data_IF_586977257503
#
_entry.id   IF_586977257503
#
_cell.length_a   1.000
_cell.length_b   1.000
_cell.length_c   1.000
_cell.angle_alpha   90.00
_cell.angle_beta   90.00
_cell.angle_gamma   90.00
#
_symmetry.space_group_name_H-M   'P 1'
#
loop_
_entity.id
_entity.type
_entity.pdbx_description
1 polymer ?
#
# COMPACT_ATOMS: atom_id res chain seq x y z
N UNK A 1 -38.34 -34.14 -11.11
CA UNK A 1 -37.82 -32.77 -10.49
C UNK A 1 -36.29 -32.81 -10.53
N UNK A 2 -35.78 -31.95 -11.63
CA UNK A 2 -33.89 -32.20 -11.61
C UNK A 2 -33.80 -31.06 -10.51
N UNK A 3 -33.34 -31.71 -10.02
CA UNK A 3 -32.00 -31.21 -8.44
C UNK A 3 -31.11 -30.43 -9.28
N UNK A 4 -31.45 -28.58 -9.09
CA UNK A 4 -30.63 -27.74 -9.76
C UNK A 4 -29.39 -28.45 -8.84
N UNK A 5 -28.17 -28.48 -8.97
CA UNK A 5 -27.26 -28.72 -8.43
C UNK A 5 -27.14 -26.73 -8.19
N UNK A 6 -26.81 -26.16 -7.21
CA UNK A 6 -26.30 -24.51 -7.16
C UNK A 6 -24.79 -24.82 -6.65
N UNK A 7 -24.10 -24.82 -7.63
CA UNK A 7 -22.79 -24.42 -8.04
C UNK A 7 -22.44 -23.27 -6.65
N UNK A 8 -21.35 -23.62 -5.56
CA UNK A 8 -21.15 -22.96 -4.68
C UNK A 8 -19.93 -22.25 -5.92
N UNK A 9 -20.44 -20.55 -5.48
CA UNK A 9 -19.84 -19.24 -6.14
C UNK A 9 -18.08 -19.63 -5.60
N UNK A 10 -16.93 -19.69 -6.67
CA UNK A 10 -15.79 -19.93 -7.00
C UNK A 10 -15.15 -18.67 -6.01
N UNK A 11 -14.00 -19.47 -5.31
CA UNK A 11 -13.45 -17.99 -4.53
C UNK A 11 -12.62 -17.13 -5.13
N UNK A 12 -13.02 -15.82 -4.66
CA UNK A 12 -12.19 -14.97 -5.23
C UNK A 12 -10.70 -14.69 -5.10
N UNK A 13 -10.00 -14.45 -6.10
CA UNK A 13 -8.17 -14.55 -5.90
C UNK A 13 -8.00 -13.31 -6.95
N UNK A 14 -6.78 -12.83 -6.48
CA UNK A 14 -5.79 -11.80 -7.37
C UNK A 14 -4.76 -12.79 -7.67
N UNK A 15 -3.85 -12.60 -8.67
CA UNK A 15 -3.08 -13.27 -8.74
C UNK A 15 -1.79 -11.85 -9.64
N UNK A 16 -0.58 -12.40 -8.85
CA UNK A 16 0.44 -11.17 -9.04
C UNK A 16 0.70 -10.54 -9.96
N UNK A 17 1.04 -9.41 -10.49
CA UNK A 17 1.70 -9.37 -11.92
C UNK A 17 2.79 -10.00 -12.48
N UNK A 18 2.39 -10.91 -13.57
CA UNK A 18 3.46 -11.58 -14.33
C UNK A 18 4.72 -11.08 -14.22
N UNK A 19 5.29 -10.27 -14.28
CA UNK A 19 6.68 -9.81 -14.23
C UNK A 19 6.69 -10.20 -12.65
N UNK A 20 6.26 -9.93 -11.95
CA UNK A 20 6.83 -10.06 -10.61
C UNK A 20 6.76 -11.36 -9.79
N UNK A 21 6.58 -12.32 -10.60
CA UNK A 21 6.66 -13.67 -10.61
C UNK A 21 8.36 -14.01 -10.58
N UNK A 22 9.22 -13.86 -11.56
CA UNK A 22 10.02 -13.80 -12.12
C UNK A 22 10.81 -12.61 -12.66
N UNK A 23 10.96 -12.02 -12.01
CA UNK A 23 11.44 -10.27 -11.86
C UNK A 23 12.88 -11.06 -12.63
N UNK A 24 13.86 -10.05 -13.57
CA UNK A 24 15.04 -9.99 -13.86
C UNK A 24 15.87 -8.85 -12.75
N UNK A 25 15.17 -7.82 -12.85
CA UNK A 25 15.70 -6.75 -11.91
C UNK A 25 14.91 -6.66 -10.43
N UNK A 26 15.44 -5.84 -9.48
CA UNK A 26 14.73 -5.58 -8.47
C UNK A 26 13.43 -4.37 -8.61
N UNK A 27 12.52 -5.01 -7.72
CA UNK A 27 11.13 -4.39 -7.80
C UNK A 27 10.84 -2.76 -7.59
N UNK A 28 11.17 -1.89 -8.18
CA UNK A 28 11.20 -0.79 -7.35
C UNK A 28 10.16 -0.82 -6.42
N UNK A 29 10.44 -0.56 -4.82
CA UNK A 29 9.30 0.70 -4.02
C UNK A 29 9.11 1.49 -3.82
N UNK A 30 8.10 2.81 -4.06
CA UNK A 30 8.41 3.75 -3.47
C UNK A 30 7.70 3.52 -2.30
N UNK A 31 8.45 3.90 -1.06
CA UNK A 31 7.64 3.93 0.87
C UNK A 31 7.66 5.50 0.83
N UNK A 32 6.11 6.07 1.33
CA UNK A 32 6.25 7.54 1.55
C UNK A 32 5.53 7.14 3.16
N UNK A 33 6.78 8.11 3.81
CA UNK A 33 6.19 8.81 5.27
C UNK A 33 7.41 7.80 5.97
N UNK A 34 8.31 8.04 6.55
CA UNK A 34 9.19 7.56 7.51
C UNK A 34 8.69 8.15 9.03
N UNK A 35 7.90 8.19 9.30
CA UNK A 35 6.76 8.30 10.52
C UNK A 35 6.78 6.69 11.14
N UNK A 36 5.84 6.64 12.25
CA UNK A 36 5.96 5.70 13.15
C UNK A 36 5.83 3.88 12.50
N UNK A 37 4.90 4.38 11.74
CA UNK A 37 4.45 2.79 10.45
C UNK A 37 5.94 3.34 9.46
N UNK A 38 6.05 3.93 8.90
CA UNK A 38 6.84 3.76 7.36
C UNK A 38 8.44 3.57 7.97
N UNK A 39 8.58 3.43 9.00
CA UNK A 39 10.28 3.32 9.93
C UNK A 39 10.22 2.04 9.86
N UNK A 40 8.89 1.31 10.52
CA UNK A 40 8.49 -0.23 10.87
C UNK A 40 8.45 -1.19 9.71
N UNK A 41 7.63 -0.59 8.54
CA UNK A 41 7.70 -0.87 6.89
C UNK A 41 9.15 -1.02 6.39
N UNK A 42 9.61 -0.18 6.43
CA UNK A 42 10.80 -0.20 5.63
C UNK A 42 11.98 -1.00 5.92
N UNK A 43 11.90 -1.44 7.96
CA UNK A 43 12.78 -2.23 8.23
C UNK A 43 12.55 -4.16 8.26
N UNK A 44 10.88 -3.91 7.62
CA UNK A 44 10.12 -4.85 7.38
C UNK A 44 10.81 -5.65 5.50
N UNK A 45 10.76 -4.68 5.07
CA UNK A 45 11.39 -4.60 3.89
C UNK A 45 12.60 -5.13 3.64
N UNK A 46 13.72 -4.28 4.69
CA UNK A 46 15.31 -5.33 4.33
C UNK A 46 15.00 -6.36 4.83
N UNK A 47 14.21 -7.04 5.56
CA UNK A 47 14.45 -8.61 6.20
C UNK A 47 13.79 -9.05 4.81
N UNK A 48 12.96 -8.56 4.18
CA UNK A 48 11.46 -9.33 3.04
C UNK A 48 13.12 -9.36 1.60
N UNK A 49 13.41 -7.96 1.70
CA UNK A 49 14.81 -8.46 0.26
C UNK A 49 15.64 -9.20 1.01
N UNK A 50 16.40 -9.37 1.85
CA UNK A 50 17.35 -10.42 1.97
C UNK A 50 17.19 -12.15 2.13
N UNK A 51 16.02 -12.06 2.44
CA UNK A 51 15.07 -13.31 1.81
C UNK A 51 14.59 -13.58 0.62
N UNK A 52 14.24 -12.82 -0.39
CA UNK A 52 13.79 -13.01 -1.40
C UNK A 52 15.05 -13.55 -2.35
N UNK A 53 16.49 -12.31 -1.88
CA UNK A 53 17.08 -12.68 -2.35
C UNK A 53 18.01 -14.26 -2.25
N UNK A 54 17.86 -14.56 -1.03
CA UNK A 54 17.95 -16.10 -0.78
C UNK A 54 17.33 -17.02 -1.01
N UNK A 55 15.79 -16.45 -2.27
CA UNK A 55 15.26 -17.70 -2.63
C UNK A 55 15.56 -17.37 -4.12
N UNK A 56 16.27 -16.52 -4.57
CA UNK A 56 16.60 -16.46 -5.90
C UNK A 56 16.32 -15.30 -6.65
N UNK A 57 15.36 -14.45 -5.97
CA UNK A 57 14.43 -13.28 -6.66
C UNK A 57 15.77 -12.17 -6.64
N UNK A 58 15.66 -11.18 -7.71
CA UNK A 58 16.38 -10.18 -7.42
C UNK A 58 16.25 -9.02 -5.99
N UNK A 59 15.39 -9.46 -5.66
CA UNK A 59 15.12 -8.57 -4.47
C UNK A 59 14.44 -6.92 -4.76
N UNK A 60 14.42 -5.93 -3.91
CA UNK A 60 13.47 -5.07 -3.90
C UNK A 60 14.67 -3.64 -4.25
N UNK A 61 14.39 -2.63 -4.78
CA UNK A 61 14.88 -1.75 -4.70
C UNK A 61 14.06 -0.29 -4.05
N UNK A 62 14.14 0.28 -2.65
CA UNK A 62 13.51 1.03 -2.11
C UNK A 62 14.07 2.72 -2.25
N UNK A 63 13.20 3.36 -2.23
CA UNK A 63 13.33 4.95 -2.18
C UNK A 63 12.26 5.31 -1.24
N UNK A 64 12.85 6.15 -0.28
CA UNK A 64 12.08 6.16 0.98
C UNK A 64 11.97 7.60 1.00
N UNK A 65 10.77 8.18 1.09
CA UNK A 65 10.17 9.66 0.59
C UNK A 65 9.83 10.16 1.90
N UNK A 66 10.43 11.37 2.59
CA UNK A 66 10.41 12.17 3.61
C UNK A 66 11.24 13.43 4.27
N UNK A 67 10.38 14.25 4.19
CA UNK A 67 11.35 15.85 4.15
C UNK A 67 11.29 16.48 5.64
N UNK A 68 10.84 15.37 6.61
CA UNK A 68 10.99 16.23 8.01
C UNK A 68 12.13 15.75 8.32
N UNK A 69 12.83 16.22 9.92
CA UNK A 69 13.84 16.14 10.94
C UNK A 69 13.42 15.27 11.82
N UNK A 70 14.64 14.20 12.62
CA UNK A 70 14.28 13.35 13.20
C UNK A 70 14.17 14.47 14.62
N UNK A 71 13.30 14.52 15.57
CA UNK A 71 12.92 15.44 16.31
C UNK A 71 12.83 14.40 17.95
N UNK A 72 13.10 15.15 19.10
CA UNK A 72 12.91 14.41 20.77
C UNK A 72 11.40 13.23 20.58
N UNK A 73 10.53 14.38 20.25
CA UNK A 73 9.12 13.35 19.89
C UNK A 73 9.10 12.58 19.28
N UNK A 74 9.68 12.03 18.74
CA UNK A 74 9.87 10.75 17.47
C UNK A 74 10.31 9.78 18.22
N UNK A 75 11.33 9.79 19.21
CA UNK A 75 12.38 8.58 19.79
C UNK A 75 11.47 8.00 20.59
N UNK A 76 11.87 6.82 20.68
CA UNK A 76 10.84 5.64 21.52
C UNK A 76 9.62 5.08 20.21
N UNK A 77 8.96 5.81 19.85
CA UNK A 77 7.75 5.67 19.11
C UNK A 77 7.77 5.14 17.36
N UNK A 78 8.80 5.92 17.24
CA UNK A 78 9.33 5.83 15.96
C UNK A 78 10.47 5.40 15.93
N UNK A 79 11.23 4.49 14.80
CA UNK A 79 12.92 4.02 15.14
C UNK A 79 13.87 5.20 14.74
N UNK A 80 13.73 5.79 15.89
CA UNK A 80 15.47 6.66 15.94
C UNK A 80 16.20 6.66 16.97
N UNK A 81 17.06 6.89 17.05
CA UNK A 81 18.07 7.15 18.15
C UNK A 81 18.29 8.69 18.61
N UNK A 82 18.82 8.65 19.50
CA UNK A 82 19.41 10.26 19.89
C UNK A 82 20.49 10.93 19.45
N UNK A 83 20.98 10.50 18.66
CA UNK A 83 22.45 10.25 17.55
C UNK A 83 21.88 10.87 16.16
N UNK A 84 20.68 10.58 16.22
CA UNK A 84 20.21 10.89 14.80
C UNK A 84 19.12 12.02 14.73
N UNK A 85 19.19 12.79 15.95
CA UNK A 85 18.05 14.22 15.98
C UNK A 85 18.63 15.05 15.21
N UNK A 86 17.89 16.07 14.46
CA UNK A 86 18.04 17.08 13.44
C UNK A 86 18.51 16.20 11.84
N UNK A 87 18.84 14.75 11.66
CA UNK A 87 18.93 14.22 10.48
C UNK A 87 17.47 14.47 9.92
N UNK A 88 17.21 14.54 8.48
CA UNK A 88 16.53 13.99 7.68
C UNK A 88 16.23 12.49 8.53
N UNK A 89 14.75 12.32 8.27
CA UNK A 89 14.28 11.02 8.78
C UNK A 89 14.77 9.91 7.74
N UNK A 90 14.19 10.39 6.40
CA UNK A 90 14.65 9.19 5.12
C UNK A 90 15.66 9.08 5.61
N UNK A 91 16.79 9.80 5.68
CA UNK A 91 18.62 9.68 5.60
C UNK A 91 18.80 9.09 6.37
N UNK A 92 18.69 8.93 7.98
CA UNK A 92 18.60 7.97 8.92
C UNK A 92 18.39 6.65 9.13
N UNK A 93 16.92 6.62 8.34
CA UNK A 93 16.80 5.55 8.18
C UNK A 93 17.23 4.33 7.09
N UNK A 94 17.50 5.04 5.90
CA UNK A 94 18.18 4.55 4.82
C UNK A 94 19.85 4.12 5.03
N UNK A 95 20.41 5.06 5.63
CA UNK A 95 21.67 4.31 6.25
C UNK A 95 21.90 3.69 6.94
N UNK A 96 20.64 3.26 8.00
CA UNK A 96 20.60 2.32 9.13
C UNK A 96 20.21 0.93 7.92
N UNK A 97 19.64 1.22 7.68
CA UNK A 97 18.92 -0.36 6.95
C UNK A 97 20.14 -0.22 5.69
N UNK A 98 20.76 -0.03 4.98
CA UNK A 98 21.78 0.25 4.19
C UNK A 98 23.04 -0.72 4.41
N UNK A 99 23.25 0.07 6.18
CA UNK A 99 24.57 -0.39 6.71
C UNK A 99 24.27 -1.84 7.45
N UNK A 100 23.30 -2.39 7.95
CA UNK A 100 22.47 -3.72 8.86
C UNK A 100 22.45 -4.67 7.82
N UNK A 101 21.48 -4.39 6.82
CA UNK A 101 20.96 -5.20 5.53
C UNK A 101 22.09 -5.29 4.17
N UNK A 102 23.01 -4.32 4.15
CA UNK A 102 23.97 -4.81 2.82
C UNK A 102 23.32 -4.59 1.34
N UNK A 103 22.32 -3.33 1.93
CA UNK A 103 21.29 -2.60 0.72
C UNK A 103 22.18 -1.17 0.12
N UNK A 104 21.40 -0.76 -1.01
CA UNK A 104 21.74 0.64 -1.71
C UNK A 104 20.85 1.07 -2.15
N UNK A 105 19.83 1.62 -1.07
CA UNK A 105 18.31 2.09 -1.12
C UNK A 105 18.98 3.67 -1.01
N UNK A 106 17.52 4.20 -1.09
CA UNK A 106 17.90 5.91 -1.68
C UNK A 106 16.70 6.60 -0.73
N UNK A 107 17.41 7.31 0.13
CA UNK A 107 16.56 8.22 0.64
C UNK A 107 15.90 9.95 -0.50
N UNK A 108 15.01 10.26 -0.13
CA UNK A 108 14.24 10.93 -0.76
C UNK A 108 13.92 12.45 0.07
N UNK A 109 14.63 13.42 0.52
CA UNK A 109 14.14 14.08 1.45
C UNK A 109 13.21 15.38 0.72
N UNK A 110 12.34 15.24 0.41
CA UNK A 110 11.14 15.64 -0.49
C UNK A 110 10.05 15.24 -0.11
N UNK A 111 8.97 15.77 -0.26
CA UNK A 111 7.86 15.14 0.03
C UNK A 111 7.35 14.14 -1.46
N UNK A 112 6.42 13.68 -1.59
CA UNK A 112 5.90 12.84 -2.13
C UNK A 112 4.57 13.56 -2.63
N UNK A 113 4.76 14.37 -3.79
CA UNK A 113 3.48 15.49 -4.03
C UNK A 113 3.41 15.60 -5.24
N UNK A 114 2.27 16.55 -6.01
CA UNK A 114 2.60 16.99 -7.48
C UNK A 114 3.99 17.93 -8.09
N UNK A 115 4.19 18.50 -6.85
CA UNK A 115 4.92 19.37 -6.90
C UNK A 115 6.71 18.65 -7.59
N UNK A 116 6.70 17.72 -6.47
CA UNK A 116 7.80 16.76 -6.66
C UNK A 116 7.81 15.82 -8.25
N UNK A 117 5.97 15.67 -8.47
CA UNK A 117 6.39 14.97 -9.63
C UNK A 117 6.25 15.62 -10.76
N UNK A 118 5.69 16.74 -10.82
CA UNK A 118 6.24 17.79 -12.52
C UNK A 118 7.72 17.78 -12.69
N UNK A 119 8.38 17.74 -11.41
CA UNK A 119 9.76 18.22 -11.66
C UNK A 119 11.08 16.93 -11.68
N UNK A 120 10.45 16.09 -10.78
CA UNK A 120 11.10 14.47 -11.02
C UNK A 120 10.10 13.47 -11.41
N UNK A 121 9.74 13.36 -12.47
CA UNK A 121 8.24 12.55 -12.46
C UNK A 121 9.46 10.69 -12.44
N UNK A 122 10.02 10.80 -12.86
CA UNK A 122 11.13 9.72 -12.84
C UNK A 122 10.88 8.83 -11.05
N UNK A 123 10.85 10.09 -9.92
CA UNK A 123 11.33 9.44 -8.37
C UNK A 123 9.58 9.17 -8.71
N UNK A 124 9.03 9.08 -9.10
CA UNK A 124 7.30 9.01 -8.76
C UNK A 124 6.90 7.35 -9.30
N UNK A 125 7.62 7.09 -10.72
CA UNK A 125 7.99 5.81 -11.03
C UNK A 125 8.48 4.26 -10.13
N UNK A 126 7.38 3.38 -9.72
CA UNK A 126 7.86 2.45 -9.22
C UNK A 126 6.60 1.57 -9.14
N UNK A 127 6.83 -0.15 -9.10
CA UNK A 127 6.15 -1.20 -10.02
C UNK A 127 5.28 -0.73 -8.24
N UNK A 128 5.88 -0.80 -6.88
CA UNK A 128 5.09 -0.93 -5.80
C UNK A 128 5.12 1.00 -4.94
N UNK A 129 3.80 1.38 -4.35
CA UNK A 129 4.14 2.85 -4.09
C UNK A 129 3.31 1.78 -2.42
N UNK A 130 3.91 2.28 -1.46
CA UNK A 130 3.60 1.76 -0.05
C UNK A 130 3.29 3.41 0.63
N UNK A 131 2.20 4.06 1.12
CA UNK A 131 1.54 4.69 1.85
C UNK A 131 1.63 4.83 3.45
N UNK A 132 2.42 5.40 4.16
CA UNK A 132 2.60 5.29 5.48
C UNK A 132 2.10 6.87 6.03
N UNK A 133 1.46 7.63 5.80
CA UNK A 133 1.30 8.95 5.34
C UNK A 133 0.13 9.14 6.36
N UNK A 134 -0.07 10.46 7.10
CA UNK A 134 -0.45 10.70 8.76
C UNK A 134 -2.37 11.19 8.18
N UNK A 135 -1.90 12.00 6.59
CA UNK A 135 -3.51 12.67 6.51
C UNK A 135 -4.33 12.35 5.41
N UNK A 136 -5.51 12.53 5.50
CA UNK A 136 -6.20 12.20 4.00
C UNK A 136 -6.02 12.81 2.31
N UNK A 137 -5.49 13.77 2.40
CA UNK A 137 -5.12 14.39 1.60
C UNK A 137 -4.04 14.03 0.92
N UNK A 138 -3.09 13.97 1.70
CA UNK A 138 -1.69 13.38 1.14
C UNK A 138 -1.95 12.09 0.45
N UNK A 139 -3.01 11.18 0.90
CA UNK A 139 -3.69 9.83 0.18
C UNK A 139 -4.19 10.09 -0.45
N UNK A 140 -5.10 10.89 -0.99
CA UNK A 140 -5.81 11.59 -1.72
C UNK A 140 -4.63 11.87 -2.75
N UNK A 141 -3.72 12.76 -2.80
CA UNK A 141 -2.89 13.32 -3.93
C UNK A 141 -1.49 12.09 -4.40
N UNK A 142 -1.07 10.92 -3.66
CA UNK A 142 -0.51 10.29 -3.83
C UNK A 142 -1.61 9.17 -4.68
N UNK A 143 -2.60 9.00 -5.01
CA UNK A 143 -3.55 8.38 -5.27
C UNK A 143 -3.83 9.08 -6.91
N UNK A 144 -3.92 10.12 -6.86
CA UNK A 144 -4.13 11.08 -8.15
C UNK A 144 -2.64 10.78 -9.12
N UNK A 145 -1.60 11.34 -8.56
CA UNK A 145 -0.24 10.99 -9.36
C UNK A 145 -0.24 9.60 -9.62
N UNK A 146 -0.33 8.38 -8.87
CA UNK A 146 -0.41 7.58 -9.47
C UNK A 146 -1.68 6.91 -10.19
N UNK A 147 -2.63 7.48 -10.31
CA UNK A 147 -3.36 7.14 -11.81
C UNK A 147 -2.97 7.82 -12.48
N UNK A 148 -2.57 9.13 -12.72
CA UNK A 148 -1.96 9.76 -13.64
C UNK A 148 -0.95 9.39 -14.24
N UNK A 149 0.58 8.73 -13.57
CA UNK A 149 1.78 7.90 -14.08
C UNK A 149 1.14 6.57 -14.89
N UNK A 150 -0.21 5.39 -14.47
CA UNK A 150 -0.47 4.74 -14.96
C UNK A 150 -0.93 4.81 -16.32
N UNK A 151 -1.61 5.83 -16.44
CA UNK A 151 -2.26 6.50 -18.23
C UNK A 151 -1.37 7.03 -18.54
N UNK A 152 -0.20 7.28 -18.36
CA UNK A 152 1.03 8.18 -19.08
C UNK A 152 2.24 7.09 -19.44
N UNK A 153 2.14 6.21 -18.58
CA UNK A 153 2.96 4.93 -18.73
C UNK A 153 2.48 4.06 -19.76
N UNK A 154 3.50 3.73 -20.44
CA UNK A 154 3.67 2.80 -21.52
C UNK A 154 4.16 1.49 -21.16
N UNK A 155 4.92 0.48 -21.36
CA UNK A 155 4.93 -0.86 -21.08
C UNK A 155 6.34 -0.77 -20.53
N UNK A 156 6.38 0.63 -19.65
CA UNK A 156 7.91 0.68 -18.88
C UNK A 156 8.18 -0.28 -17.78
N UNK A 157 9.14 -0.50 -17.47
CA UNK A 157 9.77 -1.25 -16.56
C UNK A 157 9.69 -1.07 -14.74
N UNK A 158 8.99 0.48 -14.50
CA UNK A 158 8.62 0.88 -13.37
C UNK A 158 6.87 1.62 -13.77
N UNK A 159 6.61 0.69 -14.16
CA UNK A 159 4.78 1.25 -14.57
C UNK A 159 4.34 0.95 -13.06
N UNK A 160 3.58 2.21 -12.24
CA UNK A 160 3.00 1.64 -11.34
C UNK A 160 1.88 0.57 -11.72
N UNK A 161 1.86 -0.16 -10.56
CA UNK A 161 0.97 -1.84 -10.74
C UNK A 161 0.48 -1.78 -9.42
N UNK A 162 0.54 -1.91 -8.45
CA UNK A 162 0.26 -1.86 -6.73
C UNK A 162 0.38 -0.36 -5.99
N UNK A 163 -0.53 -0.20 -5.22
CA UNK A 163 -0.50 0.61 -4.20
C UNK A 163 -1.20 -0.04 -2.84
N UNK A 164 -0.32 -0.13 -1.83
CA UNK A 164 -0.52 -0.23 -0.31
C UNK A 164 -0.12 0.71 0.40
N UNK A 165 -1.68 1.06 1.20
CA UNK A 165 -1.69 2.12 2.08
C UNK A 165 -1.81 1.54 3.25
N UNK A 166 -1.06 2.15 4.35
CA UNK A 166 -1.44 2.06 5.91
C UNK A 166 -2.14 3.46 6.92
N UNK A 167 -3.13 2.85 7.68
CA UNK A 167 -3.19 3.96 8.05
C UNK A 167 -4.22 3.79 9.27
N UNK A 168 -3.86 4.44 10.26
CA UNK A 168 -3.85 4.15 11.84
C UNK A 168 -4.27 5.10 12.75
N UNK A 169 -5.16 4.99 13.61
CA UNK A 169 -5.76 6.18 14.68
C UNK A 169 -4.94 5.32 16.00
N UNK A 170 -5.66 5.52 16.97
CA UNK A 170 -5.44 5.45 18.15
C UNK A 170 -4.53 3.88 18.32
N UNK A 171 -5.74 2.86 18.26
CA UNK A 171 -6.07 1.81 18.51
C UNK A 171 -6.09 0.82 17.91
N UNK A 172 -6.35 1.66 16.37
CA UNK A 172 -6.92 0.57 15.31
C UNK A 172 -6.58 0.95 13.86
N UNK A 173 -6.75 0.23 13.17
CA UNK A 173 -5.80 0.81 11.96
C UNK A 173 -6.27 -0.36 10.40
N UNK A 174 -5.97 0.40 9.28
CA UNK A 174 -6.11 -0.68 8.22
C UNK A 174 -4.60 -0.51 7.51
N UNK A 175 -4.91 -1.92 6.80
CA UNK A 175 -3.67 -1.78 5.36
C UNK A 175 -4.16 -2.48 4.45
N UNK A 176 -4.36 -1.42 3.17
CA UNK A 176 -5.13 -2.21 1.62
C UNK A 176 -4.31 -2.24 0.88
N UNK A 177 -3.74 -3.17 0.27
CA UNK A 177 -3.58 -3.60 -1.01
C UNK A 177 -4.49 -3.62 -2.42
N UNK A 178 -4.37 -2.56 -3.57
CA UNK A 178 -4.86 -1.84 -4.29
C UNK A 178 -3.67 -2.10 -5.33
N UNK A 179 -4.81 -2.59 -6.75
CA UNK A 179 -4.28 -2.33 -8.05
C UNK A 179 -4.10 -0.42 -8.87
N UNK A 180 -2.86 -0.28 -9.47
CA UNK A 180 -3.28 1.02 -10.37
C UNK A 180 -3.59 0.40 -11.46
N UNK A 181 -4.99 0.32 -11.95
CA UNK A 181 -5.79 -0.37 -13.02
C UNK A 181 -5.54 -1.58 -12.99
N UNK A 182 -5.88 -2.04 -13.87
CA UNK A 182 -6.05 -3.57 -14.59
C UNK A 182 -4.69 -4.22 -14.50
N UNK A 183 -4.71 -5.81 -13.33
CA UNK A 183 -3.55 -6.35 -13.80
C UNK A 183 -4.10 -7.37 -14.76
N UNK A 184 -3.90 -8.30 -15.38
CA UNK A 184 -3.93 -8.96 -16.57
C UNK A 184 -4.16 -10.63 -15.82
N UNK A 185 -5.14 -10.98 -15.50
CA UNK A 185 -5.22 -12.63 -14.73
C UNK A 185 -5.33 -13.51 -15.54
N UNK A 186 -4.89 -14.75 -14.80
CA UNK A 186 -4.70 -15.96 -15.68
C UNK A 186 -6.25 -17.00 -15.66
N UNK A 187 -6.98 -17.53 -16.48
CA UNK A 187 -7.89 -18.24 -16.10
C UNK A 187 -7.65 -19.49 -15.43
N UNK A 188 -8.91 -19.42 -14.58
CA UNK A 188 -8.62 -20.37 -13.14
C UNK A 188 -10.07 -21.45 -12.90
N UNK A 189 -9.47 -22.53 -12.82
CA UNK A 189 -10.74 -23.83 -12.93
C UNK A 189 -11.79 -23.57 -11.13
N UNK A 190 -10.15 -23.15 -10.86
CA UNK A 190 -10.44 -23.36 -9.11
C UNK A 190 -11.02 -22.02 -8.29
N UNK A 191 -10.96 -21.13 -9.07
CA UNK A 191 -10.76 -19.51 -8.51
C UNK A 191 -11.31 -18.57 -9.71
N UNK A 192 -12.25 -18.00 -8.96
CA UNK A 192 -12.36 -16.80 -9.64
C UNK A 192 -11.43 -15.50 -9.29
N UNK A 193 -10.83 -15.60 -10.76
CA UNK A 193 -9.58 -14.11 -10.63
C UNK A 193 -10.04 -12.61 -10.64
N UNK A 194 -9.70 -11.77 -9.75
CA UNK A 194 -9.97 -10.32 -10.02
C UNK A 194 -8.81 -9.43 -10.76
N UNK A 195 -9.00 -8.68 -11.62
CA UNK A 195 -8.22 -8.03 -12.71
C UNK A 195 -7.94 -6.71 -11.77
N UNK A 196 -8.51 -6.47 -11.02
CA UNK A 196 -9.13 -5.04 -10.25
C UNK A 196 -8.89 -4.89 -8.96
N UNK A 197 -8.45 -4.04 -7.65
CA UNK A 197 -8.47 -3.79 -6.18
C UNK A 197 -8.56 -2.81 -6.28
N UNK A 198 -9.74 -2.27 -5.48
CA UNK A 198 -10.01 -0.76 -5.29
C UNK A 198 -8.91 -0.18 -4.36
N UNK A 199 -8.59 1.02 -5.14
CA UNK A 199 -8.08 1.54 -4.13
C UNK A 199 -9.00 2.50 -2.39
N UNK A 200 -8.69 2.15 -1.45
CA UNK A 200 -8.61 3.22 -0.35
C UNK A 200 -9.16 4.13 -0.78
N UNK A 201 -9.15 5.16 -1.15
CA UNK A 201 -9.45 6.63 -1.83
C UNK A 201 -10.61 6.56 -2.43
N UNK A 202 -10.76 5.36 -3.22
CA UNK A 202 -11.96 5.27 -3.95
C UNK A 202 -13.45 4.31 -3.06
N UNK A 203 -12.75 3.51 -2.34
CA UNK A 203 -13.98 2.46 -1.60
C UNK A 203 -14.38 2.86 -0.26
N UNK A 204 -13.32 3.78 0.29
CA UNK A 204 -13.55 3.98 1.70
C UNK A 204 -13.26 6.16 1.71
N UNK A 205 -13.42 6.23 0.65
CA UNK A 205 -13.10 8.18 0.57
C UNK A 205 -14.17 8.82 2.00
N UNK A 206 -15.24 8.38 1.61
CA UNK A 206 -16.18 9.20 3.14
C UNK A 206 -15.91 8.66 4.59
N UNK A 207 -15.21 7.23 4.31
CA UNK A 207 -15.22 6.89 5.85
C UNK A 207 -13.46 7.95 5.80
N UNK A 208 -13.02 7.90 5.17
CA UNK A 208 -11.01 8.57 5.25
C UNK A 208 -11.39 10.13 5.34
N UNK A 209 -12.50 10.68 5.00
CA UNK A 209 -13.00 11.96 5.05
C UNK A 209 -13.72 12.46 6.27
N UNK A 210 -14.23 11.88 7.01
CA UNK A 210 -14.94 11.73 8.18
C UNK A 210 -14.02 11.40 9.47
N UNK A 211 -13.14 10.56 9.21
CA UNK A 211 -11.62 10.04 10.07
C UNK A 211 -10.67 11.03 10.25
N UNK A 212 -10.67 11.98 9.34
CA UNK A 212 -9.66 13.40 9.13
C UNK A 212 -10.34 14.28 11.02
N UNK A 213 -8.71 13.66 12.07
CA UNK A 213 -8.73 14.50 13.24
C UNK A 213 -8.92 15.90 12.72
N UNK A 214 -9.71 16.85 13.58
CA UNK A 214 -9.34 18.41 13.99
C UNK A 214 -8.43 18.72 14.58
N UNK A 215 -7.55 17.67 15.30
CA UNK A 215 -6.24 17.84 15.96
C UNK A 215 -5.39 17.92 15.77
N UNK A 216 -4.18 18.41 14.54
CA UNK A 216 -3.29 18.46 13.93
C UNK A 216 -2.32 19.20 14.59
N UNK A 217 -2.32 19.34 16.01
CA UNK A 217 -1.49 20.01 17.18
C UNK A 217 -0.08 18.82 16.98
N UNK A 218 0.97 19.04 16.52
CA UNK A 218 2.49 18.71 16.59
C UNK A 218 2.76 17.92 17.99
N UNK A 219 2.60 17.03 18.50
CA UNK A 219 2.97 16.15 19.88
C UNK A 219 4.58 17.18 20.09
N UNK A 220 4.66 17.67 21.43
CA UNK A 220 6.23 18.11 21.89
C UNK A 220 6.74 17.47 22.15
N UNK A 221 6.12 15.81 22.84
CA UNK A 221 7.21 15.19 23.32
C UNK A 221 6.45 13.91 23.07
N UNK A 222 7.60 12.50 23.43
CA UNK A 222 6.73 11.14 23.55
C UNK A 222 5.24 10.55 24.12
N UNK A 223 5.45 11.29 25.80
CA UNK A 223 4.72 11.43 26.41
C UNK A 223 3.31 11.74 25.81
N UNK A 224 3.05 13.01 25.37
CA UNK A 224 2.01 13.57 24.64
C UNK A 224 1.54 12.65 23.74
N UNK A 225 2.69 12.08 22.93
CA UNK A 225 2.21 11.40 21.23
C UNK A 225 1.79 9.93 22.07
N UNK A 226 1.95 9.43 22.93
CA UNK A 226 1.23 8.26 23.43
C UNK A 226 -0.03 8.11 23.82
N UNK A 227 -0.78 9.55 24.06
CA UNK A 227 -1.82 10.15 24.07
C UNK A 227 -2.73 9.96 23.20
N UNK A 228 -2.05 10.15 22.00
CA UNK A 228 -2.97 10.26 20.57
C UNK A 228 -2.62 8.83 20.07
N UNK A 229 -1.56 8.40 20.61
CA UNK A 229 -1.17 7.01 19.45
C UNK A 229 -0.77 5.87 20.63
N UNK A 230 -1.02 4.84 20.35
CA UNK A 230 -0.76 3.54 21.29
C UNK A 230 0.63 2.90 20.92
N UNK A 231 1.78 2.84 21.65
CA UNK A 231 3.03 2.45 21.39
C UNK A 231 3.25 1.55 20.31
N UNK A 232 2.37 0.65 20.34
CA UNK A 232 2.54 -0.51 19.50
C UNK A 232 1.51 -0.89 18.03
N UNK A 233 1.07 0.20 17.70
CA UNK A 233 -0.10 -0.08 16.96
C UNK A 233 0.57 0.50 15.28
N UNK A 234 1.83 0.98 15.42
CA UNK A 234 2.56 1.29 14.03
C UNK A 234 3.12 -0.11 13.46
N UNK A 235 4.20 -0.61 14.87
CA UNK A 235 4.75 -1.96 14.63
C UNK A 235 3.99 -3.61 14.19
N UNK A 236 2.57 -3.48 14.83
CA UNK A 236 1.12 -4.64 14.50
C UNK A 236 1.22 -4.02 12.77
N UNK A 237 1.11 -2.89 12.67
CA UNK A 237 0.20 -2.86 11.01
C UNK A 237 1.29 -3.18 10.35
N UNK A 238 2.49 -2.79 10.62
CA UNK A 238 4.19 -2.71 9.91
C UNK A 238 4.18 -4.01 9.04
N UNK A 239 4.34 -4.96 10.85
CA UNK A 239 4.26 -6.30 10.34
C UNK A 239 3.34 -7.41 10.10
N UNK A 240 2.07 -7.19 9.77
CA UNK A 240 1.15 -7.89 9.39
C UNK A 240 0.59 -7.53 7.70
N UNK A 241 1.11 -6.04 7.98
CA UNK A 241 0.93 -5.76 5.89
C UNK A 241 2.33 -6.33 5.29
N UNK A 242 3.54 -6.38 5.97
CA UNK A 242 4.70 -7.21 5.39
C UNK A 242 4.64 -8.45 5.36
N UNK A 243 3.38 -9.49 6.16
CA UNK A 243 3.02 -10.46 5.79
C UNK A 243 2.21 -10.44 4.44
N UNK A 244 1.27 -9.76 4.32
CA UNK A 244 0.07 -9.80 3.34
C UNK A 244 1.56 -9.80 2.33
N UNK A 245 1.96 -8.78 2.11
CA UNK A 245 2.93 -8.64 0.88
C UNK A 245 3.89 -9.70 0.52
N UNK A 246 4.43 -10.10 1.72
CA UNK A 246 5.33 -11.64 2.27
C UNK A 246 4.23 -12.45 0.63
N UNK A 247 3.52 -12.55 1.06
CA UNK A 247 2.40 -13.36 0.46
C UNK A 247 2.56 -13.30 -1.08
N UNK A 248 2.02 -12.18 -1.27
CA UNK A 248 2.15 -11.68 -2.61
C UNK A 248 3.77 -12.46 -3.61
N UNK A 249 4.26 -11.86 -2.87
CA UNK A 249 5.79 -12.91 -3.47
C UNK A 249 6.26 -13.56 -3.58
N UNK A 250 5.42 -14.47 -2.22
CA UNK A 250 5.76 -16.56 -2.31
C UNK A 250 4.84 -17.23 -2.88
N UNK A 251 3.39 -16.61 -2.82
CA UNK A 251 2.39 -17.53 -3.55
C UNK A 251 1.46 -16.93 -4.68
N UNK A 252 2.20 -15.63 -5.04
CA UNK A 252 2.01 -15.13 -6.40
C UNK A 252 0.39 -14.64 -6.33
N UNK A 253 -0.47 -15.14 -5.37
CA UNK A 253 -1.91 -15.03 -5.42
C UNK A 253 -2.47 -14.35 -3.96
N UNK A 254 -3.34 -13.66 -3.87
CA UNK A 254 -3.99 -13.41 -2.76
C UNK A 254 -5.65 -13.91 -2.56
N UNK A 255 -5.77 -14.22 -0.91
CA UNK A 255 -7.46 -14.43 -1.26
C UNK A 255 -7.96 -12.95 -0.66
N UNK A 256 -7.03 -12.58 0.36
CA UNK A 256 -7.16 -10.98 1.18
C UNK A 256 -6.38 -10.19 0.50
N UNK A 257 -7.02 -8.79 0.49
CA UNK A 257 -6.02 -8.04 -0.18
C UNK A 257 -5.84 -6.76 1.13
N UNK A 258 -6.17 -7.37 2.59
CA UNK A 258 -6.03 -5.90 3.39
C UNK A 258 -6.85 -6.41 4.85
N UNK A 259 -6.63 -5.52 5.59
CA UNK A 259 -7.39 -6.24 6.63
C UNK A 259 -7.54 -4.60 7.85
N UNK A 260 -8.57 -4.57 8.41
CA UNK A 260 -8.36 -4.08 9.69
C UNK A 260 -7.97 -4.69 11.06
N UNK A 261 -7.16 -3.93 11.83
CA UNK A 261 -7.00 -4.01 13.55
C UNK A 261 -7.24 -3.23 14.03
N UNK A 262 -8.17 -4.07 15.04
CA UNK A 262 -7.93 -3.42 16.71
C UNK A 262 -7.19 -3.68 17.55
N UNK A 263 -6.18 -3.32 18.62
CA UNK A 263 -5.00 -3.81 19.11
C UNK A 263 -5.73 -3.72 20.58
N UNK A 264 -7.41 -2.94 20.68
CA UNK A 264 -7.87 -2.54 21.96
C UNK A 264 -8.56 -4.07 22.62
N UNK A 265 -9.08 -4.53 21.53
CA UNK A 265 -10.33 -5.58 21.41
C UNK A 265 -9.13 -7.11 20.49
N UNK A 266 -8.34 -7.05 20.29
CA UNK A 266 -7.02 -8.08 19.91
C UNK A 266 -7.90 -8.48 18.64
N UNK A 267 -8.48 -7.70 18.23
CA UNK A 267 -9.21 -7.94 16.91
C UNK A 267 -8.76 -7.64 15.73
N UNK A 268 -8.52 -8.21 14.50
CA UNK A 268 -8.65 -8.24 13.13
C UNK A 268 -9.58 -9.06 12.12
N UNK A 269 -10.01 -8.52 10.99
CA UNK A 269 -10.67 -8.38 9.98
C UNK A 269 -10.13 -8.80 8.81
N UNK A 270 -9.92 -9.87 7.98
CA UNK A 270 -9.54 -9.52 6.63
C UNK A 270 -10.33 -8.97 5.96
N UNK A 271 -10.00 -8.17 4.47
CA UNK A 271 -10.62 -7.70 3.79
C UNK A 271 -10.34 -8.77 2.38
N UNK A 272 -11.43 -9.05 2.07
CA UNK A 272 -11.26 -10.33 1.25
C UNK A 272 -11.02 -9.66 -0.68
N UNK A 273 -10.39 -10.20 -0.99
CA UNK A 273 -10.53 -10.04 -2.68
C UNK A 273 -12.12 -10.80 -2.88
N UNK A 274 -12.86 -9.57 -3.56
CA UNK A 274 -14.19 -9.67 -4.26
C UNK A 274 -13.83 -9.15 -5.59
N UNK A 275 -14.41 -9.94 -6.23
CA UNK A 275 -15.05 -9.40 -7.82
C UNK A 275 -15.58 -7.56 -7.79
N UNK A 276 -15.30 -6.59 -8.83
CA UNK A 276 -16.53 -5.61 -8.87
C UNK A 276 -17.64 -5.68 -9.02
N UNK A 277 -18.83 -5.61 -8.46
CA UNK A 277 -20.27 -5.03 -8.31
C UNK A 277 -20.38 -4.86 -9.26
N UNK A 278 -20.73 -6.22 -10.42
CA UNK A 278 -21.27 -5.85 -11.48
C UNK A 278 -22.81 -4.89 -11.51
N UNK A 279 -22.55 -3.16 -11.82
CA UNK A 279 -23.47 -2.35 -12.30
C UNK A 279 -24.32 -3.04 -13.40
N UNK A 280 -25.69 -3.41 -12.53
CA UNK A 280 -26.67 -4.07 -13.34
C UNK A 280 -27.49 -2.45 -14.21
N UNK A 281 -26.67 -2.46 -15.48
CA UNK A 281 -26.73 -1.20 -16.00
C UNK A 281 -28.50 -1.78 -16.60
N UNK A 282 -29.91 -1.14 -16.48
CA UNK A 282 -31.26 -1.49 -17.18
C UNK A 282 -31.09 -1.31 -18.20
N UNK A 283 -31.47 -2.24 -18.66
CA UNK A 283 -31.09 -2.71 -20.28
C UNK A 283 -32.28 -1.61 -20.80
N UNK A 284 -32.28 -0.61 -21.55
CA UNK A 284 -32.43 0.20 -22.17
C UNK A 284 -33.86 -0.11 -22.93
N UNK A 285 -35.28 0.09 -23.22
CA UNK A 285 -36.28 -0.76 -24.08
C UNK A 285 -35.96 -0.76 -25.03
N UNK A 286 -36.07 -1.95 -25.79
CA UNK A 286 -36.50 -1.91 -27.08
C UNK A 286 -37.22 -1.19 -27.72
N UNK A 287 -36.89 0.28 -28.53
CA UNK A 287 -37.60 0.47 -29.35
C UNK A 287 -38.89 -0.19 -30.25
N UNK A 288 -39.89 -0.06 -29.73
CA UNK A 288 -41.22 -1.01 -30.40
C UNK A 288 -41.27 -0.26 -31.90
N UNK A 289 -40.72 -1.39 -33.24
CA UNK A 289 -41.19 -1.07 -34.41
C UNK A 289 -42.51 -0.53 -34.71
N UNK A 290 -42.72 0.49 -35.17
CA UNK A 290 -43.63 1.03 -35.54
C UNK A 290 -43.82 0.32 -36.72
N UNK A 291 -44.97 -0.31 -36.79
CA UNK A 291 -45.98 -0.98 -38.01
C UNK A 291 -46.12 0.28 -39.18
N UNK A 292 -45.69 0.19 -39.80
CA UNK A 292 -46.44 1.20 -41.18
C UNK A 292 -47.39 0.47 -41.33
N UNK A 293 -48.29 1.66 -41.61
CA UNK A 293 -49.72 0.86 -41.87
C UNK A 293 -49.45 1.87 -43.73
#
# INVERSE_FOLDING_TARGET
MKKIKIRQPLASVHVVEKEWLNPYNPIVVNLIGAGGTGSQVLTALGRMNHALIELNHPGLFVRLFDDDKVERANLGRQLFATAELKQYKSVALINRVNLFFGTNWKAITQRYDKATFKQQPELSQAGLTISCVDTVQARLEIADILKTLHKHSGHGRNKPVYYMDFGNSRFSGQVLLSTIGKVPQPEMKKYQTVETLPMITDEFRELLLASESTDKTPSCSLAEALTKQDLFINSALANTGASLLWQLFREGMLVNRGFFLNLKDFRMQPIKVTPPVAVIVPLKPKRAKKKAA
#
